data_IF_137816206603
#
_entry.id   IF_137816206603
#
_cell.length_a   1.000
_cell.length_b   1.000
_cell.length_c   1.000
_cell.angle_alpha   90.00
_cell.angle_beta   90.00
_cell.angle_gamma   90.00
#
_symmetry.space_group_name_H-M   'P 1'
#
loop_
_entity.id
_entity.type
_entity.pdbx_description
1 polymer ?
#
# COMPACT_ATOMS: atom_id res chain seq x y z
N UNK A 1 -26.51 4.14 -55.59
CA UNK A 1 -25.72 3.64 -54.90
C UNK A 1 -24.72 3.79 -53.76
N UNK A 2 -25.28 5.38 -53.23
CA UNK A 2 -24.13 6.38 -52.69
C UNK A 2 -24.30 5.85 -50.95
N UNK A 3 -25.78 5.40 -50.89
CA UNK A 3 -26.58 4.95 -49.25
C UNK A 3 -25.64 4.16 -49.21
N UNK A 4 -25.20 3.22 -49.68
CA UNK A 4 -24.69 1.49 -49.32
C UNK A 4 -23.33 1.82 -48.47
N UNK A 5 -22.74 2.64 -48.73
CA UNK A 5 -21.66 3.49 -48.75
C UNK A 5 -21.31 3.82 -46.92
N UNK A 6 -22.40 4.24 -46.42
CA UNK A 6 -22.20 5.45 -45.60
C UNK A 6 -23.04 4.05 -44.05
N UNK A 7 -23.74 3.32 -44.72
CA UNK A 7 -23.44 2.20 -43.78
C UNK A 7 -22.64 1.51 -43.14
N UNK A 8 -21.64 1.24 -43.94
CA UNK A 8 -20.47 0.25 -43.80
C UNK A 8 -19.35 1.05 -42.76
N UNK A 9 -19.50 2.19 -42.74
CA UNK A 9 -18.45 3.35 -41.70
C UNK A 9 -18.83 3.32 -40.37
N UNK A 10 -20.22 2.54 -39.93
CA UNK A 10 -20.67 2.70 -38.72
C UNK A 10 -20.54 1.23 -37.75
N UNK A 11 -19.97 0.40 -38.71
CA UNK A 11 -19.50 -1.18 -38.22
C UNK A 11 -18.06 -1.07 -37.87
N UNK A 12 -17.14 0.13 -38.35
CA UNK A 12 -16.31 0.12 -38.09
C UNK A 12 -15.34 0.47 -36.63
N UNK A 13 -16.32 0.68 -35.34
CA UNK A 13 -15.96 0.34 -34.26
C UNK A 13 -15.79 -0.51 -33.51
N UNK A 14 -15.89 -1.90 -33.62
CA UNK A 14 -14.90 -2.81 -32.69
C UNK A 14 -13.45 -2.91 -33.16
N UNK A 15 -13.20 -2.38 -32.45
CA UNK A 15 -11.93 -2.23 -31.74
C UNK A 15 -11.80 -3.38 -30.09
N UNK A 16 -11.41 -4.48 -30.97
CA UNK A 16 -10.92 -5.82 -29.99
C UNK A 16 -10.10 -5.21 -29.03
N UNK A 17 -10.71 -4.78 -27.84
CA UNK A 17 -9.85 -4.29 -26.60
C UNK A 17 -9.72 -5.67 -25.76
N UNK A 18 -8.83 -6.37 -26.49
CA UNK A 18 -8.14 -7.52 -26.17
C UNK A 18 -6.97 -6.86 -25.00
N UNK A 19 -7.03 -6.29 -23.93
CA UNK A 19 -6.20 -6.29 -22.97
C UNK A 19 -6.84 -5.74 -21.86
N UNK A 20 -8.17 -6.07 -21.54
CA UNK A 20 -8.68 -5.70 -19.96
C UNK A 20 -7.35 -5.40 -18.94
N UNK A 21 -7.06 -5.08 -18.60
CA UNK A 21 -6.10 -4.58 -17.37
C UNK A 21 -5.89 -5.63 -15.70
N UNK A 22 -5.85 -6.84 -16.15
CA UNK A 22 -5.83 -8.01 -15.37
C UNK A 22 -4.90 -7.61 -14.35
N UNK A 23 -4.58 -7.06 -13.32
CA UNK A 23 -3.74 -7.06 -12.13
C UNK A 23 -3.46 -8.54 -12.40
N UNK A 24 -2.07 -8.74 -11.44
CA UNK A 24 -1.55 -9.64 -11.03
C UNK A 24 -2.30 -10.32 -9.92
N UNK A 25 -2.08 -11.68 -9.57
CA UNK A 25 -2.81 -11.78 -8.56
C UNK A 25 -2.44 -10.89 -7.03
N UNK A 26 -0.85 -10.98 -7.47
CA UNK A 26 0.27 -10.25 -5.83
C UNK A 26 0.13 -8.84 -6.17
N UNK A 27 -0.39 -8.29 -7.52
CA UNK A 27 -0.95 -6.59 -7.03
C UNK A 27 -2.25 -6.64 -6.37
N UNK A 28 -3.56 -7.32 -6.79
CA UNK A 28 -4.94 -7.10 -6.30
C UNK A 28 -4.78 -7.37 -4.51
N UNK A 29 -3.55 -8.49 -4.48
CA UNK A 29 -3.51 -9.04 -2.85
C UNK A 29 -2.85 -7.61 -2.08
N UNK A 30 -2.20 -7.04 -3.06
CA UNK A 30 -1.35 -6.03 -2.64
C UNK A 30 -1.89 -4.58 -2.49
N UNK A 31 -3.03 -4.08 -3.25
CA UNK A 31 -3.77 -3.13 -2.75
C UNK A 31 -4.94 -3.82 -1.83
N UNK A 32 -5.68 -4.67 -1.96
CA UNK A 32 -6.45 -5.12 -0.93
C UNK A 32 -6.00 -5.04 0.77
N UNK A 33 -4.47 -5.66 0.98
CA UNK A 33 -3.66 -5.27 1.92
C UNK A 33 -3.25 -3.54 2.38
N UNK A 34 -3.56 -2.63 1.31
CA UNK A 34 -2.90 -1.59 1.67
C UNK A 34 -3.83 -0.66 2.36
N UNK A 35 -3.35 0.38 3.11
CA UNK A 35 -4.38 1.74 3.64
C UNK A 35 -3.24 2.76 3.58
N UNK A 36 -3.88 4.00 3.29
CA UNK A 36 -3.52 4.52 2.86
C UNK A 36 -3.98 6.04 3.97
N UNK A 37 -3.31 6.91 4.52
CA UNK A 37 -3.26 8.10 5.51
C UNK A 37 -2.82 9.43 4.87
N UNK A 38 -2.65 10.35 5.43
CA UNK A 38 -2.23 11.67 5.41
C UNK A 38 -2.70 12.74 6.67
N UNK A 39 -1.16 13.39 6.81
CA UNK A 39 -1.39 14.37 7.33
C UNK A 39 -1.85 15.72 6.89
N UNK A 40 -2.29 16.62 7.52
CA UNK A 40 -2.98 17.54 7.06
C UNK A 40 -2.55 18.94 8.09
N UNK A 41 -1.68 19.80 7.64
CA UNK A 41 -1.35 21.44 8.24
C UNK A 41 -1.69 22.55 7.36
N UNK A 42 -2.52 23.17 8.01
CA UNK A 42 -3.26 24.69 7.63
C UNK A 42 -3.52 24.06 6.32
N UNK A 43 -4.61 23.01 6.32
CA UNK A 43 -5.44 22.95 5.01
C UNK A 43 -4.68 22.19 3.85
N UNK A 44 -3.15 21.75 3.84
CA UNK A 44 -2.40 21.13 2.72
C UNK A 44 -2.22 19.99 3.15
N UNK A 45 -1.69 18.85 2.38
CA UNK A 45 -1.38 17.53 2.64
C UNK A 45 0.36 17.70 2.81
N UNK A 46 0.73 17.73 4.24
CA UNK A 46 2.69 17.57 4.67
C UNK A 46 3.38 16.45 4.05
N UNK A 47 2.53 15.48 4.43
CA UNK A 47 2.78 14.07 3.71
C UNK A 47 1.57 12.77 4.24
N UNK A 48 1.93 11.78 3.43
CA UNK A 48 0.85 11.31 3.08
C UNK A 48 1.80 9.55 3.21
N UNK A 49 1.09 8.69 3.74
CA UNK A 49 1.59 7.26 3.39
C UNK A 49 0.54 6.42 3.42
N UNK A 50 1.49 5.12 2.56
CA UNK A 50 0.16 4.20 2.35
C UNK A 50 1.23 2.59 2.98
N UNK A 51 0.92 2.09 3.91
CA UNK A 51 1.22 0.87 4.68
C UNK A 51 0.07 -0.38 3.69
N UNK A 52 1.22 -1.30 3.65
CA UNK A 52 0.58 -2.48 3.30
C UNK A 52 1.34 -3.80 4.07
N UNK A 53 0.12 -4.52 4.44
CA UNK A 53 0.54 -5.72 5.19
C UNK A 53 0.87 -6.97 4.75
N UNK A 54 1.89 -7.16 4.71
CA UNK A 54 2.76 -8.06 3.58
C UNK A 54 2.16 -9.85 4.16
N UNK A 55 2.28 -9.71 4.68
CA UNK A 55 1.65 -10.90 5.47
C UNK A 55 0.27 -11.55 4.56
N UNK A 56 -0.32 -10.92 4.12
CA UNK A 56 -1.83 -11.10 3.30
C UNK A 56 -1.53 -11.13 1.88
N UNK A 57 0.11 -10.04 1.50
CA UNK A 57 0.09 -10.49 -0.27
C UNK A 57 0.66 -11.72 -0.37
N UNK A 58 1.87 -12.06 0.19
CA UNK A 58 2.60 -13.34 0.09
C UNK A 58 3.42 -13.68 1.51
N UNK A 59 2.41 -14.76 1.69
CA UNK A 59 2.65 -15.55 3.09
C UNK A 59 3.67 -16.16 3.39
N UNK A 60 4.47 -17.00 1.57
CA UNK A 60 5.36 -17.50 1.54
C UNK A 60 6.85 -17.03 1.68
N UNK A 61 6.77 -15.62 1.19
CA UNK A 61 7.98 -14.96 2.23
C UNK A 61 7.70 -14.06 3.82
N UNK A 62 6.77 -13.42 3.47
CA UNK A 62 6.57 -13.03 4.81
C UNK A 62 5.81 -13.54 5.76
N UNK A 63 6.43 -15.11 6.30
CA UNK A 63 5.45 -15.95 6.80
C UNK A 63 5.68 -15.73 8.31
N UNK A 64 4.50 -16.42 9.33
CA UNK A 64 3.73 -15.78 10.42
C UNK A 64 4.42 -15.49 11.56
N UNK A 65 5.56 -15.66 11.83
CA UNK A 65 6.50 -15.65 12.86
C UNK A 65 6.55 -14.07 13.12
N UNK A 66 6.69 -13.22 12.05
CA UNK A 66 6.14 -11.88 12.21
C UNK A 66 4.83 -10.58 11.92
N UNK A 67 4.95 -9.77 11.92
CA UNK A 67 3.83 -8.85 11.35
C UNK A 67 4.86 -7.60 10.29
N UNK A 68 4.44 -7.91 9.19
CA UNK A 68 5.35 -6.79 8.03
C UNK A 68 4.75 -6.29 7.58
N UNK A 69 5.33 -4.91 7.33
CA UNK A 69 4.44 -4.01 6.45
C UNK A 69 5.46 -3.30 5.75
N UNK A 70 5.25 -3.17 4.66
CA UNK A 70 5.92 -2.04 3.54
C UNK A 70 5.19 -0.62 3.88
N UNK A 71 5.66 0.57 4.08
CA UNK A 71 5.05 1.82 4.12
C UNK A 71 6.01 2.59 3.10
N UNK A 72 5.28 2.87 2.78
CA UNK A 72 5.92 3.87 1.32
C UNK A 72 5.29 5.54 1.74
N UNK A 73 6.27 6.47 1.85
CA UNK A 73 6.01 7.68 2.61
C UNK A 73 6.34 8.99 1.32
N UNK A 74 5.31 9.39 1.22
CA UNK A 74 6.10 11.09 0.27
C UNK A 74 5.32 11.95 1.27
N UNK A 75 5.71 13.38 0.91
CA UNK A 75 6.41 14.72 1.95
C UNK A 75 6.46 15.38 0.91
N UNK A 76 6.04 16.42 1.35
CA UNK A 76 6.76 17.77 0.73
C UNK A 76 7.68 18.19 1.41
N UNK A 77 7.91 17.53 2.66
CA UNK A 77 9.29 18.15 3.34
C UNK A 77 10.16 17.26 3.68
N UNK A 78 11.21 17.66 3.91
CA UNK A 78 12.36 17.31 3.81
C UNK A 78 13.09 16.79 5.63
N UNK A 79 12.15 15.56 5.36
CA UNK A 79 12.21 14.59 7.06
C UNK A 79 13.50 14.14 7.15
N UNK A 80 14.95 13.56 7.71
CA UNK A 80 15.09 12.59 8.00
C UNK A 80 14.62 11.58 8.59
N UNK A 81 13.75 10.55 7.84
CA UNK A 81 12.08 9.68 7.98
C UNK A 81 12.62 8.94 8.96
N UNK A 82 13.73 7.81 9.06
CA UNK A 82 14.33 7.20 9.54
C UNK A 82 14.80 7.52 11.54
N UNK A 83 14.90 8.60 11.54
CA UNK A 83 16.00 9.28 13.30
C UNK A 83 13.96 9.84 13.40
N UNK A 84 13.21 10.32 12.44
CA UNK A 84 11.96 11.16 13.20
C UNK A 84 10.38 10.48 12.92
N UNK A 85 10.28 9.14 12.38
CA UNK A 85 9.32 8.09 12.33
C UNK A 85 9.07 6.99 13.28
N UNK A 86 7.87 7.35 14.32
CA UNK A 86 7.78 6.64 15.12
C UNK A 86 7.01 5.78 15.08
N UNK A 87 7.00 4.16 14.77
CA UNK A 87 5.81 2.77 14.45
C UNK A 87 5.31 2.66 15.86
N UNK A 88 3.86 1.83 15.86
CA UNK A 88 3.64 1.16 16.52
C UNK A 88 2.22 0.66 16.01
N UNK A 89 2.13 -0.63 16.61
CA UNK A 89 0.83 -1.56 16.01
C UNK A 89 -0.19 -1.84 17.75
N UNK A 90 -1.28 -2.25 17.79
CA UNK A 90 -2.60 -2.40 18.22
C UNK A 90 -1.77 -2.28 20.08
N UNK A 91 -2.17 -1.90 20.66
CA UNK A 91 -1.46 -1.52 22.02
C UNK A 91 -0.16 -1.49 22.91
N UNK A 92 0.48 -0.05 21.57
CA UNK A 92 1.57 0.42 21.44
C UNK A 92 2.51 -0.36 21.24
N UNK A 93 2.87 -1.80 20.80
CA UNK A 93 3.62 -2.25 20.55
C UNK A 93 4.67 -2.06 19.43
N UNK A 94 5.84 -1.54 20.43
CA UNK A 94 6.90 -1.08 19.39
C UNK A 94 7.34 -2.05 18.15
N UNK A 95 7.67 -1.29 17.16
CA UNK A 95 8.52 -2.56 15.73
C UNK A 95 9.89 -2.73 16.37
N UNK A 96 10.35 -3.70 15.61
CA UNK A 96 11.64 -4.47 16.17
C UNK A 96 12.04 -4.06 15.29
N UNK A 97 12.19 -4.06 13.69
CA UNK A 97 13.26 -3.00 12.93
C UNK A 97 12.45 -2.24 11.94
N UNK A 98 12.93 -1.28 11.44
CA UNK A 98 12.73 -0.90 10.29
C UNK A 98 14.14 -0.31 9.40
N UNK A 99 13.83 -0.55 8.01
CA UNK A 99 15.01 -0.46 7.23
C UNK A 99 14.12 0.46 5.65
N UNK A 100 15.02 1.34 5.19
CA UNK A 100 14.49 1.88 4.10
C UNK A 100 15.03 0.66 2.93
N UNK A 101 14.38 1.09 2.12
CA UNK A 101 14.22 0.09 0.47
C UNK A 101 15.09 1.13 -0.38
N UNK A 102 15.93 0.35 -1.13
CA UNK A 102 17.26 1.16 -2.37
C UNK A 102 16.16 0.79 -3.44
N UNK A 103 16.57 1.60 -4.20
CA UNK A 103 15.25 1.66 -5.36
C UNK A 103 15.78 0.53 -6.56
N UNK A 104 16.95 -0.30 -6.11
CA UNK A 104 17.12 -1.78 -6.69
C UNK A 104 16.85 -3.12 -6.22
N UNK A 105 16.40 -2.57 -4.91
CA UNK A 105 15.40 -3.62 -4.06
C UNK A 105 13.68 -3.89 -4.77
N UNK A 106 13.47 -3.19 -5.80
CA UNK A 106 11.91 -3.28 -6.09
C UNK A 106 11.93 -4.33 -6.68
N UNK A 107 10.86 -5.38 -6.32
CA UNK A 107 10.46 -6.81 -7.05
C UNK A 107 8.70 -5.92 -7.19
N UNK A 108 8.13 -7.22 -7.39
CA UNK A 108 6.53 -7.19 -7.77
C UNK A 108 5.82 -6.98 -6.60
N UNK A 109 6.41 -7.36 -5.14
CA UNK A 109 5.65 -7.00 -3.93
C UNK A 109 6.22 -5.71 -3.38
N UNK A 110 7.45 -4.98 -3.47
CA UNK A 110 8.30 -4.13 -2.83
C UNK A 110 7.81 -3.05 -3.69
N UNK A 111 7.78 -3.07 -5.22
CA UNK A 111 7.77 -1.43 -5.77
C UNK A 111 6.67 -0.66 -5.10
N UNK A 112 7.51 0.94 -4.88
CA UNK A 112 6.58 1.86 -4.73
C UNK A 112 5.24 2.05 -5.40
N UNK A 113 4.52 2.52 -5.33
CA UNK A 113 3.25 2.37 -6.08
C UNK A 113 3.62 4.01 -7.11
N UNK A 114 4.17 4.77 -5.94
CA UNK A 114 4.72 6.39 -6.46
C UNK A 114 6.13 6.31 -6.52
N UNK A 115 7.16 6.53 -7.41
CA UNK A 115 8.19 6.67 -7.73
C UNK A 115 9.07 7.82 -6.75
N UNK A 116 7.98 8.79 -6.04
CA UNK A 116 8.90 10.03 -5.17
C UNK A 116 8.87 9.33 -4.19
N UNK A 117 8.37 8.45 -3.44
CA UNK A 117 8.08 8.08 -2.28
C UNK A 117 9.47 7.35 -1.61
N UNK A 118 9.49 7.62 -0.58
CA UNK A 118 10.80 6.64 0.03
C UNK A 118 10.03 5.42 0.78
N UNK A 119 10.47 3.95 0.85
CA UNK A 119 9.79 3.20 1.20
C UNK A 119 10.90 2.21 2.23
N UNK A 120 9.73 1.93 3.25
CA UNK A 120 10.62 0.87 4.48
C UNK A 120 9.71 -0.10 4.72
N UNK A 121 10.80 -1.06 4.81
CA UNK A 121 10.58 -2.18 5.30
C UNK A 121 10.19 -2.15 6.76
N UNK A 122 9.25 -2.82 7.50
CA UNK A 122 8.57 -3.00 8.63
C UNK A 122 8.53 -4.20 9.80
N UNK A 123 8.57 -4.74 10.57
CA UNK A 123 8.34 -5.63 11.13
C UNK A 123 8.37 -5.79 12.46
N UNK A 124 7.08 -6.15 13.31
CA UNK A 124 7.14 -6.31 14.24
C UNK A 124 6.64 -7.78 15.12
N UNK A 125 6.56 -8.04 16.47
CA UNK A 125 6.36 -9.29 16.69
C UNK A 125 5.00 -9.64 16.57
N UNK A 126 4.71 -11.16 16.22
CA UNK A 126 3.53 -11.96 16.15
C UNK A 126 2.56 -11.05 16.87
N UNK A 127 1.28 -10.83 16.36
CA UNK A 127 0.00 -10.54 17.36
C UNK A 127 -0.56 -12.21 17.51
N UNK A 128 -1.28 -11.98 18.62
CA UNK A 128 -2.32 -13.43 18.66
C UNK A 128 -3.27 -13.20 17.98
N UNK A 129 -3.94 -13.95 17.31
CA UNK A 129 -5.61 -13.56 16.46
C UNK A 129 -6.56 -12.82 16.77
N UNK A 130 -6.54 -12.74 18.42
CA UNK A 130 -7.58 -11.80 18.59
C UNK A 130 -7.09 -10.22 18.57
N UNK A 131 -5.72 -9.97 18.67
CA UNK A 131 -5.40 -8.86 18.31
C UNK A 131 -5.42 -8.40 17.22
N UNK A 132 -4.54 -9.73 16.27
CA UNK A 132 -4.79 -8.84 14.57
C UNK A 132 -6.37 -8.40 14.19
N UNK A 133 -7.50 -9.02 14.56
CA UNK A 133 -8.36 -8.72 14.15
C UNK A 133 -9.00 -6.98 14.56
N UNK A 134 -8.46 -6.49 15.02
CA UNK A 134 -8.34 -5.06 15.90
C UNK A 134 -6.77 -4.27 15.26
N UNK A 135 -6.25 -4.92 14.42
CA UNK A 135 -5.03 -4.52 13.84
C UNK A 135 -5.24 -3.21 13.08
N UNK A 136 -4.46 -2.29 14.29
CA UNK A 136 -4.10 -0.79 13.77
C UNK A 136 -2.71 -0.54 14.00
N UNK A 137 -1.66 0.06 12.11
CA UNK A 137 -0.34 0.78 12.76
C UNK A 137 -0.42 2.02 12.59
N UNK A 138 0.39 2.80 13.85
CA UNK A 138 0.36 4.47 14.02
C UNK A 138 1.36 4.86 13.62
N UNK A 139 1.51 5.48 12.84
CA UNK A 139 3.14 6.40 12.30
C UNK A 139 3.15 8.05 12.92
N UNK A 140 3.34 7.91 14.06
CA UNK A 140 4.10 8.84 14.57
C UNK A 140 5.39 10.22 14.14
N UNK A 141 5.29 10.80 13.73
CA UNK A 141 6.24 11.47 13.10
C UNK A 141 6.70 13.27 13.82
N UNK A 142 7.99 12.62 14.53
CA UNK A 142 8.13 14.05 15.28
C UNK A 142 7.81 15.95 14.48
N UNK A 143 6.94 16.66 15.31
CA UNK A 143 6.83 18.06 15.04
C UNK A 143 5.80 17.86 13.47
N UNK A 144 5.63 17.02 12.97
CA UNK A 144 4.82 16.71 12.31
C UNK A 144 3.59 16.30 12.49
N UNK A 145 3.09 15.35 13.00
CA UNK A 145 1.75 14.69 13.79
C UNK A 145 1.51 13.22 13.53
N UNK A 146 0.60 12.87 14.30
CA UNK A 146 0.30 11.37 13.60
C UNK A 146 -0.48 11.11 12.73
N UNK A 147 -0.68 9.42 12.54
CA UNK A 147 -1.74 8.84 11.34
C UNK A 147 -1.45 7.61 11.72
N UNK A 148 -3.13 6.92 11.30
CA UNK A 148 -3.36 5.63 11.62
C UNK A 148 -3.79 5.30 10.67
N UNK A 149 -3.08 3.50 10.34
CA UNK A 149 -3.72 2.97 9.16
C UNK A 149 -4.87 1.79 9.98
N UNK A 150 -5.68 1.64 9.87
CA UNK A 150 -6.52 0.55 10.26
C UNK A 150 -6.87 -0.83 8.97
N UNK A 151 -6.38 -1.71 9.77
CA UNK A 151 -6.46 -2.78 9.10
C UNK A 151 -7.95 -4.18 9.96
N UNK A 152 -8.70 -3.38 10.77
CA UNK A 152 -9.77 -4.14 10.72
C UNK A 152 -10.69 -4.89 10.16
N UNK A 153 -10.97 -4.27 8.93
CA UNK A 153 -11.80 -4.49 7.57
C UNK A 153 -11.32 -5.60 6.74
N UNK A 154 -12.60 -6.89 6.79
CA UNK A 154 -12.78 -8.16 6.37
C UNK A 154 -11.80 -7.41 4.76
N UNK A 155 -10.71 -8.58 4.53
CA UNK A 155 -10.45 -8.20 3.17
C UNK A 155 -10.89 -9.53 2.33
N UNK A 156 -11.93 -8.87 1.29
CA UNK A 156 -13.11 -9.63 0.39
C UNK A 156 -12.03 -10.78 -0.22
N UNK A 157 -11.83 -11.94 -0.35
CA UNK A 157 -11.90 -13.20 -1.05
C UNK A 157 -12.34 -13.18 -2.52
N UNK A 158 -11.84 -12.04 -3.40
CA UNK A 158 -12.43 -12.60 -4.65
C UNK A 158 -12.21 -13.44 -5.39
N UNK A 159 -13.64 -14.17 -5.09
CA UNK A 159 -13.72 -15.63 -5.78
C UNK A 159 -13.51 -15.24 -7.69
N UNK A 160 -11.79 -15.93 -7.95
CA UNK A 160 -12.41 -15.78 -9.33
C UNK A 160 -13.02 -16.94 -10.34
#
# INVERSE_FOLDING_TARGET
MKVLLLILFFFSGCGLYHNSYKPSILFEKKINSSRKAQIIKDNKTVLIATATYLNNVDSSIYNGDREYFLIEVFSELDIPFKEYMHFSLTNNVSFLWIRELQTNEDDEILSSYNKWSKSFLIAFDRLEYQQKKNMKLTLDVDNVGSMTFDFTYEILEMKL
#
